data_IF_879991337720
#
_entry.id   IF_879991337720
#
_cell.length_a   1.000
_cell.length_b   1.000
_cell.length_c   1.000
_cell.angle_alpha   90.00
_cell.angle_beta   90.00
_cell.angle_gamma   90.00
#
_symmetry.space_group_name_H-M   'P 1'
#
loop_
_entity.id
_entity.type
_entity.pdbx_description
1 polymer ?
#
# COMPACT_ATOMS: atom_id res chain seq x y z
N UNK A 1 -10.44 -9.00 -10.19
CA UNK A 1 -9.16 -9.02 -10.61
C UNK A 1 -8.70 -10.37 -10.64
N UNK A 2 -7.64 -10.40 -11.73
CA UNK A 2 -6.88 -12.05 -11.80
C UNK A 2 -5.74 -11.87 -11.92
N UNK A 3 -5.10 -11.91 -11.28
CA UNK A 3 -3.06 -11.65 -11.24
C UNK A 3 -2.96 -12.89 -11.73
N UNK A 4 -2.19 -13.13 -13.06
CA UNK A 4 -1.98 -14.57 -13.84
C UNK A 4 -0.90 -15.31 -12.68
N UNK A 5 -0.92 -16.66 -12.60
CA UNK A 5 -0.94 -17.33 -11.24
C UNK A 5 -0.75 -17.08 -9.86
N UNK A 6 -1.70 -15.89 -9.65
CA UNK A 6 -1.88 -15.70 -7.72
C UNK A 6 -3.65 -16.43 -8.12
N UNK A 7 -3.52 -17.80 -7.50
CA UNK A 7 -4.84 -17.74 -6.13
C UNK A 7 -5.58 -17.03 -5.73
N UNK A 8 -6.22 -15.98 -6.06
CA UNK A 8 -6.78 -14.60 -4.83
C UNK A 8 -7.72 -15.42 -4.03
N UNK A 9 -8.26 -16.05 -3.81
CA UNK A 9 -9.26 -17.20 -3.22
C UNK A 9 -8.17 -17.57 -2.00
N UNK A 10 -7.14 -17.98 -2.24
CA UNK A 10 -5.86 -18.39 -1.21
C UNK A 10 -5.18 -17.48 -0.35
N UNK A 11 -5.24 -17.03 0.48
CA UNK A 11 -3.79 -16.01 1.28
C UNK A 11 -2.65 -16.81 1.46
N UNK A 12 -2.61 -17.99 1.05
CA UNK A 12 -1.51 -18.87 1.49
C UNK A 12 -0.65 -19.00 0.04
N UNK A 13 -1.15 -19.20 -1.25
CA UNK A 13 -0.94 -19.26 -2.13
C UNK A 13 -0.21 -18.14 -3.01
N UNK A 14 -1.12 -17.23 -2.09
CA UNK A 14 -0.38 -15.56 -2.77
C UNK A 14 0.41 -14.93 -2.15
N UNK A 15 0.82 -15.57 -0.77
CA UNK A 15 1.68 -15.35 -0.09
C UNK A 15 3.34 -15.94 -0.88
N UNK A 16 3.02 -17.44 -0.87
CA UNK A 16 3.79 -17.93 -1.24
C UNK A 16 4.22 -17.43 -2.73
N UNK A 17 3.32 -17.17 -3.88
CA UNK A 17 4.05 -16.45 -4.60
C UNK A 17 4.22 -15.11 -4.82
N UNK A 18 3.62 -14.40 -4.17
CA UNK A 18 4.61 -13.22 -3.15
C UNK A 18 6.10 -13.12 -3.05
N UNK A 19 6.13 -13.90 -2.24
CA UNK A 19 7.61 -14.36 -1.75
C UNK A 19 8.40 -14.42 -2.71
N UNK A 20 7.93 -15.77 -3.73
CA UNK A 20 8.77 -16.14 -5.02
C UNK A 20 9.22 -15.10 -5.40
N UNK A 21 8.32 -14.19 -6.11
CA UNK A 21 8.50 -12.94 -6.71
C UNK A 21 9.69 -11.68 -6.17
N UNK A 22 9.06 -11.44 -5.22
CA UNK A 22 10.35 -10.74 -4.38
C UNK A 22 11.40 -11.57 -4.51
N UNK A 23 11.63 -12.31 -3.87
CA UNK A 23 12.93 -12.85 -3.84
C UNK A 23 13.80 -12.68 -5.26
N UNK A 24 13.22 -13.06 -6.58
CA UNK A 24 14.04 -12.79 -7.21
C UNK A 24 13.93 -11.37 -7.51
N UNK A 25 12.99 -10.77 -7.79
CA UNK A 25 13.60 -9.00 -8.36
C UNK A 25 14.38 -8.29 -6.52
N UNK A 26 14.41 -9.41 -5.50
CA UNK A 26 15.31 -8.22 -4.59
C UNK A 26 16.79 -9.07 -5.02
N UNK A 27 17.10 -10.12 -5.26
CA UNK A 27 18.23 -10.84 -5.41
C UNK A 27 18.94 -9.99 -6.87
N UNK A 28 17.98 -9.37 -7.73
CA UNK A 28 18.30 -8.96 -8.70
C UNK A 28 18.59 -7.49 -8.38
N UNK A 29 18.36 -6.62 -7.49
CA UNK A 29 17.92 -5.45 -6.97
C UNK A 29 19.83 -5.49 -6.39
N UNK A 30 19.73 -6.73 -5.45
CA UNK A 30 21.14 -6.50 -4.90
C UNK A 30 22.81 -6.70 -5.79
N UNK A 31 21.82 -7.70 -6.75
CA UNK A 31 23.28 -7.64 -8.28
C UNK A 31 23.90 -6.67 -9.02
N UNK A 32 22.83 -5.83 -9.41
CA UNK A 32 23.00 -4.49 -9.64
C UNK A 32 23.56 -3.84 -8.52
N UNK A 33 23.81 -3.85 -7.33
CA UNK A 33 23.93 -2.90 -6.76
C UNK A 33 23.48 -1.73 -6.32
N UNK A 34 24.15 -0.64 -5.35
CA UNK A 34 23.40 0.44 -4.76
C UNK A 34 23.27 1.88 -5.78
N UNK A 35 23.74 1.67 -6.95
CA UNK A 35 24.07 2.74 -7.35
C UNK A 35 23.27 2.58 -9.17
N UNK A 36 22.41 0.85 -9.37
CA UNK A 36 21.95 0.85 -9.98
C UNK A 36 20.62 0.44 -9.56
N UNK A 37 20.08 -0.43 -8.40
CA UNK A 37 18.78 -0.49 -7.84
C UNK A 37 18.36 0.43 -6.56
N UNK A 38 17.76 1.10 -6.21
CA UNK A 38 16.96 1.48 -4.74
C UNK A 38 15.75 0.83 -4.23
N UNK A 39 16.22 0.24 -2.91
CA UNK A 39 15.03 -0.06 -2.73
C UNK A 39 13.81 0.64 -1.83
N UNK A 40 13.15 0.65 -1.70
CA UNK A 40 12.05 2.07 -1.56
C UNK A 40 10.70 0.65 -0.67
N UNK A 41 10.71 0.55 1.39
CA UNK A 41 9.51 0.57 1.72
C UNK A 41 8.81 1.54 1.30
N UNK A 42 7.67 0.93 0.96
CA UNK A 42 6.32 1.62 0.79
C UNK A 42 5.89 2.24 2.48
N UNK A 43 5.83 1.57 3.69
CA UNK A 43 5.49 1.65 4.76
C UNK A 43 6.62 3.06 4.99
N UNK A 44 7.82 2.95 4.97
CA UNK A 44 8.42 4.26 5.39
C UNK A 44 8.51 5.45 4.10
N UNK A 45 8.24 4.98 2.97
CA UNK A 45 7.82 6.50 1.73
C UNK A 45 6.77 6.70 2.16
N UNK A 46 5.38 6.36 2.83
CA UNK A 46 4.18 6.29 3.55
C UNK A 46 4.54 7.71 4.71
N UNK A 47 4.92 6.65 5.18
CA UNK A 47 5.24 7.49 7.19
C UNK A 47 6.08 8.79 7.27
N UNK A 48 7.18 9.07 6.32
CA UNK A 48 8.54 9.70 5.69
C UNK A 48 8.88 10.32 4.15
N UNK A 49 7.45 10.85 3.88
CA UNK A 49 7.31 11.26 2.42
C UNK A 49 8.14 12.20 2.03
N UNK A 50 8.64 13.07 2.56
CA UNK A 50 9.29 14.26 2.32
C UNK A 50 11.40 13.52 2.47
N UNK A 51 11.44 12.67 3.32
CA UNK A 51 12.37 11.88 3.86
C UNK A 51 12.64 11.41 2.63
N UNK A 52 11.58 10.52 2.09
CA UNK A 52 11.95 9.42 0.89
C UNK A 52 11.93 9.98 -0.12
N UNK A 53 11.28 10.36 -0.96
CA UNK A 53 11.30 11.79 -1.59
C UNK A 53 12.59 12.40 -2.11
N UNK A 54 13.45 12.86 -1.59
CA UNK A 54 14.53 13.47 -1.45
C UNK A 54 15.76 12.64 -1.72
N UNK A 55 15.46 11.14 -0.87
CA UNK A 55 16.40 10.25 -1.58
C UNK A 55 16.13 9.52 -2.56
N UNK A 56 15.18 9.49 -2.92
CA UNK A 56 15.17 8.72 -4.32
C UNK A 56 15.65 9.49 -5.84
N UNK A 57 14.99 11.24 -5.27
CA UNK A 57 15.57 12.14 -6.44
C UNK A 57 16.75 12.70 -6.23
N UNK A 58 17.47 12.43 -5.48
CA UNK A 58 19.02 12.44 -5.23
C UNK A 58 19.56 10.76 -5.82
N UNK A 59 19.43 9.63 -5.50
CA UNK A 59 19.76 8.67 -6.06
C UNK A 59 19.18 8.43 -7.73
N UNK A 60 18.11 9.17 -8.13
CA UNK A 60 18.10 9.60 -9.70
C UNK A 60 18.55 11.14 -10.37
N UNK A 61 19.51 11.54 -9.62
CA UNK A 61 20.10 12.79 -10.06
C UNK A 61 19.15 13.80 -10.72
N UNK A 62 18.10 13.73 -9.73
CA UNK A 62 16.94 14.88 -10.43
C UNK A 62 16.95 15.80 -9.28
N UNK A 63 16.89 17.11 -9.50
CA UNK A 63 16.77 18.48 -8.13
C UNK A 63 15.25 18.20 -7.70
N UNK A 64 15.74 18.66 -6.36
CA UNK A 64 13.89 18.74 -5.69
C UNK A 64 12.86 19.60 -6.07
N UNK A 65 12.32 18.96 -6.23
CA UNK A 65 10.69 20.03 -6.17
C UNK A 65 9.86 19.63 -5.45
N UNK A 66 9.02 20.82 -5.07
CA UNK A 66 7.71 20.57 -3.68
C UNK A 66 6.73 19.79 -4.23
N UNK A 67 6.70 19.62 -5.91
CA UNK A 67 5.55 19.43 -6.07
C UNK A 67 5.47 17.34 -6.10
N UNK A 68 6.51 16.86 -5.66
CA UNK A 68 6.34 15.76 -5.40
C UNK A 68 5.73 14.86 -4.21
N UNK A 69 5.37 16.64 -3.33
CA UNK A 69 4.49 16.11 -1.58
C UNK A 69 3.18 16.42 -1.81
N UNK A 70 2.58 16.87 -3.26
CA UNK A 70 1.48 17.25 -3.19
C UNK A 70 0.93 16.44 -5.14
N UNK A 71 1.19 15.25 -5.09
CA UNK A 71 0.76 14.29 -6.55
C UNK A 71 -0.74 15.08 -6.86
N UNK A 72 -1.26 14.75 -5.27
CA UNK A 72 -2.64 14.55 -6.22
C UNK A 72 -3.13 16.34 -6.71
N UNK A 73 -2.76 16.97 -6.19
CA UNK A 73 -2.83 18.31 -7.11
C UNK A 73 -2.77 18.32 -8.79
N UNK A 74 -1.73 17.51 -9.09
CA UNK A 74 -1.68 17.48 -10.79
C UNK A 74 -2.36 16.10 -11.18
N UNK A 75 -3.22 15.54 -10.74
CA UNK A 75 -3.89 14.67 -11.54
C UNK A 75 -4.47 15.28 -12.92
N UNK A 76 -4.23 14.44 -14.12
CA UNK A 76 -4.52 15.26 -15.59
C UNK A 76 -3.88 16.07 -15.75
N UNK A 77 -3.35 17.03 -14.89
CA UNK A 77 -2.87 18.26 -15.59
C UNK A 77 -2.00 18.43 -16.47
N UNK A 78 -1.61 19.78 -17.60
CA UNK A 78 -0.29 19.61 -18.68
C UNK A 78 0.87 18.67 -17.57
N UNK A 79 1.64 18.50 -18.29
CA UNK A 79 3.21 18.05 -17.22
C UNK A 79 2.86 17.52 -15.76
N UNK A 80 1.53 16.91 -15.54
CA UNK A 80 1.50 16.10 -14.29
C UNK A 80 1.14 14.63 -14.27
N UNK A 81 0.33 14.16 -13.69
CA UNK A 81 0.38 12.57 -13.40
C UNK A 81 -1.18 11.89 -14.28
N UNK A 82 -0.52 11.60 -15.54
CA UNK A 82 -1.56 11.01 -16.38
C UNK A 82 -2.36 9.97 -15.01
N UNK A 83 -3.97 9.91 -15.21
CA UNK A 83 -4.44 8.34 -14.52
C UNK A 83 -5.22 7.85 -15.56
N UNK A 84 -5.15 6.64 -15.68
CA UNK A 84 -5.60 5.46 -16.24
C UNK A 84 -7.25 5.42 -15.95
N UNK A 85 -8.13 5.05 -16.21
CA UNK A 85 -9.89 4.62 -15.83
C UNK A 85 -9.85 3.45 -15.59
N UNK A 86 -9.10 2.72 -15.68
CA UNK A 86 -8.85 1.12 -15.87
C UNK A 86 -8.06 0.63 -14.97
N UNK A 87 -7.22 1.32 -14.56
CA UNK A 87 -6.36 1.18 -13.42
C UNK A 87 -6.73 0.48 -11.94
N UNK A 88 -6.21 0.09 -11.28
CA UNK A 88 -7.33 -0.05 -9.91
C UNK A 88 -6.84 0.58 -8.23
N UNK A 89 -5.15 1.11 -9.39
CA UNK A 89 -4.86 2.07 -8.02
C UNK A 89 -5.40 3.20 -8.25
N UNK A 90 -6.10 3.97 -9.43
CA UNK A 90 -6.34 5.08 -9.34
C UNK A 90 -7.24 5.71 -8.42
N UNK A 91 -7.95 5.46 -8.21
CA UNK A 91 -8.94 5.88 -7.15
C UNK A 91 -8.57 6.19 -5.81
N UNK A 92 -7.03 5.68 -4.97
CA UNK A 92 -5.72 5.31 -4.41
C UNK A 92 -5.43 6.80 -4.61
N UNK A 93 -5.08 7.07 -6.16
CA UNK A 93 -3.64 7.97 -5.93
C UNK A 93 -4.43 9.40 -6.15
N UNK A 94 -5.33 9.64 -6.63
CA UNK A 94 -6.54 10.83 -6.70
C UNK A 94 -6.10 11.62 -4.92
N UNK A 95 -6.07 10.56 -4.15
CA UNK A 95 -5.97 11.51 -2.29
C UNK A 95 -4.17 11.69 -1.87
N UNK A 96 -3.94 12.49 -1.32
CA UNK A 96 -3.05 12.87 -0.68
C UNK A 96 -2.06 11.49 -0.03
N UNK A 97 -1.21 11.60 -0.10
CA UNK A 97 -0.13 10.43 0.99
C UNK A 97 -0.72 10.50 2.55
N UNK A 98 -1.31 9.40 2.52
CA UNK A 98 -2.02 9.37 3.92
C UNK A 98 -2.09 7.40 4.57
N UNK A 99 -2.70 7.12 5.57
CA UNK A 99 -2.05 6.42 6.38
C UNK A 99 -3.32 4.91 5.83
N UNK A 100 -4.25 5.08 5.41
CA UNK A 100 -5.77 4.21 5.31
C UNK A 100 -5.29 3.17 5.35
N UNK A 101 -4.03 2.26 4.37
CA UNK A 101 -4.06 1.14 4.02
C UNK A 101 -3.32 0.85 4.42
N UNK A 102 -2.11 1.01 5.40
CA UNK A 102 -1.37 0.42 6.00
C UNK A 102 -1.21 -0.88 7.02
N UNK A 103 -1.70 -0.64 7.75
CA UNK A 103 -2.33 -1.94 8.69
C UNK A 103 -3.84 -2.79 8.21
N UNK A 104 -4.32 -2.05 7.11
CA UNK A 104 -6.05 -2.63 6.66
C UNK A 104 -6.06 -4.69 6.67
N UNK A 105 -4.89 -4.67 6.15
CA UNK A 105 -4.66 -5.99 6.30
C UNK A 105 -4.19 -7.00 7.21
N UNK A 106 -4.36 -6.32 8.59
CA UNK A 106 -4.69 -6.79 10.18
C UNK A 106 -5.92 -7.87 10.57
N UNK A 107 -6.10 -8.66 10.83
CA UNK A 107 -7.10 -9.23 11.06
C UNK A 107 -7.87 -10.56 10.25
N UNK A 108 -7.47 -9.84 8.74
CA UNK A 108 -7.69 -10.61 7.09
C UNK A 108 -7.36 -11.68 6.71
N UNK A 109 -5.73 -12.29 7.38
CA UNK A 109 -5.54 -13.47 6.87
C UNK A 109 -5.99 -14.62 7.93
N UNK A 110 -5.85 -15.44 7.29
CA UNK A 110 -6.05 -17.04 7.66
C UNK A 110 -5.35 -17.71 9.03
N UNK A 111 -5.68 -17.69 10.38
CA UNK A 111 -4.80 -18.00 11.80
C UNK A 111 -4.13 -19.20 11.41
N UNK A 112 -4.12 -19.95 10.99
CA UNK A 112 -2.97 -21.43 9.77
C UNK A 112 -1.88 -20.55 9.60
N UNK A 113 -2.48 -19.38 8.22
CA UNK A 113 -1.27 -19.10 7.72
C UNK A 113 -0.49 -17.68 8.16
N UNK A 114 -1.00 -17.42 9.40
CA UNK A 114 -0.57 -16.23 10.41
C UNK A 114 0.52 -17.52 10.97
N UNK A 115 0.02 -18.14 11.72
CA UNK A 115 1.21 -19.36 12.77
C UNK A 115 2.06 -19.56 11.60
N UNK A 116 2.03 -20.01 10.76
CA UNK A 116 2.88 -20.24 9.84
C UNK A 116 3.28 -19.23 8.57
N UNK A 117 3.76 -18.41 8.86
CA UNK A 117 4.04 -16.90 8.39
C UNK A 117 5.62 -17.09 7.91
N UNK A 118 6.35 -17.48 8.65
CA UNK A 118 7.72 -17.30 8.43
C UNK A 118 8.11 -18.18 7.72
N UNK A 119 7.08 -19.54 7.21
CA UNK A 119 7.64 -20.38 6.54
C UNK A 119 6.86 -20.41 5.03
N UNK A 120 6.15 -19.59 5.32
CA UNK A 120 4.86 -19.51 3.96
C UNK A 120 5.81 -18.15 3.07
N UNK A 121 6.10 -17.30 3.81
CA UNK A 121 6.54 -16.02 3.34
C UNK A 121 7.97 -15.56 4.07
N UNK A 122 9.42 -16.16 3.86
CA UNK A 122 10.69 -16.14 4.53
C UNK A 122 11.20 -14.76 4.17
N UNK A 123 10.79 -14.21 2.99
CA UNK A 123 11.46 -12.67 2.74
C UNK A 123 10.82 -11.83 3.84
N UNK A 124 10.12 -11.66 4.54
CA UNK A 124 9.78 -10.64 4.84
C UNK A 124 10.68 -10.21 6.17
N UNK A 125 11.28 -10.93 6.87
CA UNK A 125 12.50 -11.22 7.72
C UNK A 125 13.79 -10.95 7.01
N UNK A 126 13.97 -11.16 5.61
CA UNK A 126 15.16 -10.68 5.01
C UNK A 126 14.82 -8.78 4.19
N UNK A 127 13.55 -8.12 4.28
CA UNK A 127 13.09 -7.33 3.98
C UNK A 127 12.80 -6.58 5.41
N UNK A 128 13.43 -7.03 6.57
CA UNK A 128 13.17 -6.53 8.11
C UNK A 128 11.73 -6.45 8.24
N UNK A 129 10.54 -7.33 7.73
CA UNK A 129 9.25 -7.62 8.66
C UNK A 129 9.20 -8.78 9.32
N UNK A 130 9.14 -8.53 10.90
CA UNK A 130 8.91 -9.24 11.99
C UNK A 130 7.56 -10.31 11.18
N UNK A 131 7.57 -11.50 10.31
CA UNK A 131 6.61 -12.60 10.45
C UNK A 131 5.73 -12.88 11.54
N UNK A 132 5.95 -12.76 12.89
CA UNK A 132 5.53 -12.70 13.91
C UNK A 132 4.86 -11.79 14.60
N UNK A 133 4.66 -10.74 14.02
CA UNK A 133 4.39 -9.74 14.40
C UNK A 133 3.03 -9.38 13.58
N UNK A 134 2.16 -9.46 14.78
CA UNK A 134 0.23 -9.00 13.97
C UNK A 134 -0.11 -7.91 15.29
N UNK A 135 -0.38 -6.83 14.85
CA UNK A 135 0.08 -5.85 13.84
C UNK A 135 1.27 -5.57 13.76
N UNK A 136 1.90 -5.51 12.64
CA UNK A 136 3.50 -4.73 12.53
C UNK A 136 3.67 -3.44 13.11
N UNK A 137 4.71 -3.16 13.50
CA UNK A 137 5.27 -1.72 13.96
C UNK A 137 5.99 -1.00 12.58
N UNK A 138 5.86 -0.16 11.88
CA UNK A 138 6.80 0.49 10.70
C UNK A 138 7.03 1.41 11.01
N UNK A 139 6.63 2.20 12.70
CA UNK A 139 7.05 3.71 12.50
C UNK A 139 5.76 4.79 13.34
N UNK A 140 6.27 5.67 13.20
CA UNK A 140 4.94 6.93 13.66
C UNK A 140 5.57 7.99 12.38
N UNK A 141 3.88 8.23 12.16
CA UNK A 141 4.57 9.24 10.69
C UNK A 141 4.37 10.39 10.91
N UNK A 142 5.22 11.17 9.98
CA UNK A 142 5.24 12.95 9.60
C UNK A 142 4.10 13.50 10.19
N UNK A 143 3.67 14.60 10.85
CA UNK A 143 3.06 15.56 10.99
C UNK A 143 1.61 15.58 9.68
N UNK A 144 2.54 15.57 8.59
CA UNK A 144 1.76 16.11 7.49
C UNK A 144 1.15 15.00 6.88
N UNK A 145 1.52 13.82 6.70
CA UNK A 145 0.70 12.56 6.42
C UNK A 145 -0.61 12.18 7.42
N UNK A 146 -0.03 12.47 9.02
CA UNK A 146 -1.48 11.97 9.68
C UNK A 146 -2.00 13.44 9.50
N UNK A 147 -2.10 14.45 9.36
CA UNK A 147 -2.84 15.49 8.73
C UNK A 147 -4.10 15.21 7.13
N UNK A 148 -3.04 14.73 6.34
CA UNK A 148 -3.45 14.44 5.17
C UNK A 148 -4.44 13.03 5.54
N UNK A 149 -4.12 12.44 6.27
CA UNK A 149 -5.10 11.18 6.92
C UNK A 149 -6.10 11.56 7.38
N UNK A 150 -6.15 12.74 8.25
CA UNK A 150 -7.24 13.35 8.78
C UNK A 150 -8.20 13.48 7.70
N UNK A 151 -7.67 14.52 6.78
CA UNK A 151 -8.73 15.01 5.93
C UNK A 151 -9.06 13.74 4.86
N UNK A 152 -8.23 13.14 4.65
CA UNK A 152 -9.31 11.93 3.91
C UNK A 152 -10.16 10.97 4.50
N UNK A 153 -9.82 10.62 5.66
CA UNK A 153 -11.12 9.57 6.63
C UNK A 153 -12.08 10.87 7.01
N UNK A 154 -12.20 11.82 7.28
CA UNK A 154 -12.79 13.14 7.17
C UNK A 154 -13.79 13.37 5.80
N UNK A 155 -13.45 13.14 4.58
CA UNK A 155 -13.83 13.39 3.27
C UNK A 155 -14.12 12.63 2.51
N UNK A 156 -14.70 11.01 2.73
CA UNK A 156 -15.37 9.97 1.88
C UNK A 156 -16.03 10.89 1.04
N UNK A 157 -17.03 11.60 1.34
CA UNK A 157 -18.11 11.74 0.18
C UNK A 157 -17.54 12.26 -1.03
N UNK A 158 -16.36 13.49 -0.80
CA UNK A 158 -15.71 14.33 -1.60
C UNK A 158 -14.04 13.51 -2.02
N UNK A 159 -14.14 12.31 -1.93
CA UNK A 159 -13.04 11.75 -2.26
C UNK A 159 -13.81 10.18 -3.83
N UNK A 160 -15.18 10.24 -3.29
CA UNK A 160 -16.39 9.38 -4.20
C UNK A 160 -16.60 10.80 -4.98
N UNK A 161 -16.93 11.81 -5.18
CA UNK A 161 -17.40 12.81 -6.07
C UNK A 161 -15.86 12.88 -6.77
N UNK A 162 -14.70 13.25 -6.19
CA UNK A 162 -13.41 13.06 -7.07
C UNK A 162 -13.35 12.01 -8.34
N UNK A 163 -13.25 10.63 -7.38
CA UNK A 163 -13.35 9.56 -8.17
C UNK A 163 -14.53 9.48 -9.47
N UNK A 164 -15.90 9.45 -9.13
CA UNK A 164 -16.75 10.09 -9.88
C UNK A 164 -16.01 11.23 -11.29
N UNK A 165 -15.91 12.21 -10.78
CA UNK A 165 -15.12 13.13 -11.66
C UNK A 165 -14.12 12.85 -12.41
N UNK A 166 -13.45 12.21 -12.56
CA UNK A 166 -12.16 11.21 -13.33
C UNK A 166 -13.16 10.14 -13.82
N UNK A 167 -14.26 9.62 -13.75
CA UNK A 167 -14.80 8.31 -14.00
C UNK A 167 -13.81 7.21 -13.64
N UNK A 168 -13.66 7.22 -12.42
CA UNK A 168 -13.30 5.82 -11.56
C UNK A 168 -14.15 5.20 -10.62
N UNK A 169 -13.86 3.94 -10.55
CA UNK A 169 -14.85 2.97 -9.53
C UNK A 169 -13.84 3.55 -8.24
N UNK A 170 -14.88 3.94 -7.66
CA UNK A 170 -14.40 4.36 -6.52
C UNK A 170 -14.82 2.90 -5.03
N UNK A 171 -13.96 2.86 -4.27
CA UNK A 171 -14.11 1.70 -3.32
C UNK A 171 -13.62 2.62 -2.06
N UNK A 172 -14.72 2.46 -1.34
CA UNK A 172 -14.91 3.12 0.07
C UNK A 172 -13.77 2.30 0.86
N UNK A 173 -13.74 3.51 1.70
CA UNK A 173 -12.67 3.22 2.67
C UNK A 173 -13.46 1.85 4.42
N UNK A 174 -13.42 1.02 4.06
CA UNK A 174 -14.32 -0.20 4.83
C UNK A 174 -13.67 0.24 6.53
N UNK A 175 -14.33 0.79 7.59
CA UNK A 175 -14.23 0.69 8.53
C UNK A 175 -14.42 -0.92 9.35
N UNK A 176 -13.20 -1.46 9.73
CA UNK A 176 -12.91 -2.76 10.47
C UNK A 176 -13.66 -2.65 11.72
N UNK A 177 -14.74 -2.52 12.10
CA UNK A 177 -15.97 -2.90 12.78
C UNK A 177 -17.25 -2.35 13.01
N UNK A 178 -17.75 -3.56 12.33
CA UNK A 178 -19.39 -3.77 12.40
C UNK A 178 -20.20 -5.24 12.00
N UNK A 179 -18.91 -6.26 11.63
CA UNK A 179 -19.58 -7.30 11.49
C UNK A 179 -19.46 -8.87 12.03
N UNK A 180 -19.34 -8.14 13.24
CA UNK A 180 -19.11 -9.56 14.53
C UNK A 180 -20.75 -10.13 15.22
N UNK A 181 -21.45 -8.82 14.80
CA UNK A 181 -23.21 -9.46 15.04
C UNK A 181 -24.43 -9.75 14.38
N UNK A 182 -23.98 -10.95 13.44
CA UNK A 182 -25.48 -11.64 12.68
C UNK A 182 -25.08 -13.03 12.48
N UNK A 183 -24.88 -14.14 12.70
CA UNK A 183 -25.14 -15.48 12.51
C UNK A 183 -25.12 -16.36 13.68
N UNK A 184 -26.32 -16.38 14.25
CA UNK A 184 -27.09 -17.48 14.91
C UNK A 184 -28.66 -17.86 14.41
N UNK A 185 -28.40 -18.18 13.34
CA UNK A 185 -29.49 -19.10 12.72
C UNK A 185 -29.80 -20.52 14.00
N UNK A 186 -31.07 -20.55 14.39
CA UNK A 186 -31.25 -22.12 15.29
C UNK A 186 -31.26 -23.52 14.36
N UNK A 187 -30.65 -24.24 14.94
CA UNK A 187 -31.11 -25.78 14.36
C UNK A 187 -32.50 -26.08 14.87
N UNK A 188 -33.04 -26.35 13.53
CA UNK A 188 -34.26 -27.18 14.17
C UNK A 188 -34.11 -28.52 13.54
#
# INVERSE_FOLDING_TARGET
>A
VTITGFDLTSYRQSLIRWNHAISVMYGQCKELGPERCLMVPYEQLVLHPRQWMKKILNYLDVPWNESVMHHEEFINKPGGVPLSKVERSSDQIIKPVNLAALTKWVGNIPEDVVREMADVAPMLSVLGYDPYANPPVYGAPDSLVSDNTRRVLAGEKLWEEKARAYHLSHRPIENSNEEAASSTAPVA
#
